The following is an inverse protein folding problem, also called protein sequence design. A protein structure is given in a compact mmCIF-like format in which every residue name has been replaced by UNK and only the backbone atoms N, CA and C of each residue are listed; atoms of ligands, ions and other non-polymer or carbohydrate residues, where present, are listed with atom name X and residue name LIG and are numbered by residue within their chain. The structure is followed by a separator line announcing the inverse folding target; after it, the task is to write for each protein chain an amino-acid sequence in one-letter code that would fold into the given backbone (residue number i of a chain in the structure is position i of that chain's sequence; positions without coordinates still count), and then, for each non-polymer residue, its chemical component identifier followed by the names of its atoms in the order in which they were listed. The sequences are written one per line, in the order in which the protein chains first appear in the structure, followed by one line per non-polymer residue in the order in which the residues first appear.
data_IF_414764057616
#
_entry.id   IF_414764057616
#
_cell.length_a   1.000
_cell.length_b   1.000
_cell.length_c   1.000
_cell.angle_alpha   90.00
_cell.angle_beta   90.00
_cell.angle_gamma   90.00
#
_symmetry.space_group_name_H-M   'P 1'
#
loop_
_entity.id
_entity.type
_entity.pdbx_description
1 polymer ?
#
# COMPACT_ATOMS: atom_id res chain seq x y z
N UNK A 1 -21.53 -41.19 -13.44
CA UNK A 1 -21.32 -39.63 -14.33
C UNK A 1 -22.65 -38.64 -14.23
N UNK A 2 -22.05 -38.25 -12.38
CA UNK A 2 -23.10 -37.29 -12.12
C UNK A 2 -22.21 -35.73 -11.12
N UNK A 3 -21.08 -36.44 -11.27
CA UNK A 3 -19.88 -35.48 -10.35
C UNK A 3 -18.85 -34.29 -11.43
N UNK A 4 -19.68 -34.41 -12.62
CA UNK A 4 -19.08 -33.34 -13.27
C UNK A 4 -19.76 -32.20 -14.09
N UNK A 5 -21.07 -32.45 -14.21
CA UNK A 5 -22.08 -31.08 -13.91
C UNK A 5 -21.99 -29.73 -13.03
N UNK A 6 -21.35 -30.35 -11.65
CA UNK A 6 -21.41 -29.02 -10.49
C UNK A 6 -20.45 -28.62 -10.66
N UNK A 7 -19.24 -28.52 -10.96
CA UNK A 7 -18.01 -28.36 -11.01
C UNK A 7 -18.18 -26.97 -12.33
N UNK A 8 -18.69 -27.18 -13.00
CA UNK A 8 -18.83 -25.99 -13.94
C UNK A 8 -20.04 -25.17 -13.59
N UNK A 9 -21.34 -25.43 -13.11
CA UNK A 9 -21.92 -24.52 -12.49
C UNK A 9 -21.17 -23.18 -11.16
N UNK A 10 -20.23 -24.09 -10.96
CA UNK A 10 -19.58 -22.84 -9.42
C UNK A 10 -18.91 -21.86 -10.51
N UNK A 11 -18.14 -22.46 -11.27
CA UNK A 11 -17.10 -22.11 -12.09
C UNK A 11 -17.76 -20.67 -12.85
N UNK A 12 -18.74 -21.19 -13.38
CA UNK A 12 -19.48 -19.67 -14.51
C UNK A 12 -20.34 -19.13 -13.47
N UNK A 13 -20.57 -19.16 -12.78
CA UNK A 13 -21.14 -18.46 -11.06
C UNK A 13 -20.35 -17.73 -10.26
N UNK A 14 -19.18 -17.69 -10.73
CA UNK A 14 -17.91 -16.88 -10.02
C UNK A 14 -17.74 -15.71 -11.16
N UNK A 15 -17.60 -15.92 -12.65
CA UNK A 15 -17.17 -15.35 -13.88
C UNK A 15 -18.39 -14.61 -13.52
N UNK A 16 -19.62 -14.85 -13.38
CA UNK A 16 -21.11 -13.96 -13.93
C UNK A 16 -20.86 -12.94 -12.57
N UNK A 17 -20.55 -13.26 -11.26
CA UNK A 17 -20.43 -12.29 -10.25
C UNK A 17 -19.42 -11.42 -10.23
N UNK A 18 -18.04 -12.37 -10.80
CA UNK A 18 -17.42 -10.96 -11.44
C UNK A 18 -17.43 -9.73 -11.88
N UNK A 19 -18.23 -10.62 -13.45
CA UNK A 19 -18.44 -9.83 -14.36
C UNK A 19 -19.73 -8.49 -14.05
N UNK A 20 -20.70 -8.63 -12.83
CA UNK A 20 -21.81 -7.50 -12.61
C UNK A 20 -20.99 -7.02 -11.33
N UNK A 21 -19.60 -6.94 -10.66
CA UNK A 21 -19.28 -6.25 -9.83
C UNK A 21 -18.39 -5.47 -10.94
N UNK A 22 -17.73 -5.87 -11.86
CA UNK A 22 -17.33 -5.16 -12.70
C UNK A 22 -17.64 -4.44 -14.01
N UNK A 23 -19.03 -4.50 -13.96
CA UNK A 23 -19.70 -3.84 -15.21
C UNK A 23 -20.31 -2.46 -15.22
N UNK A 24 -20.70 -2.75 -13.44
CA UNK A 24 -20.77 -0.91 -13.46
C UNK A 24 -20.01 0.08 -12.61
N UNK A 25 -18.41 -0.70 -12.56
CA UNK A 25 -17.41 0.02 -12.81
C UNK A 25 -16.96 0.87 -14.05
N UNK A 26 -17.12 -0.34 -15.01
CA UNK A 26 -16.59 0.43 -16.44
C UNK A 26 -17.81 1.42 -17.40
N UNK A 27 -18.93 1.03 -16.56
CA UNK A 27 -20.54 1.57 -17.48
C UNK A 27 -20.24 2.72 -16.27
N UNK A 28 -19.86 3.26 -15.35
CA UNK A 28 -19.86 4.77 -14.91
C UNK A 28 -18.29 5.12 -14.49
N UNK A 29 -17.45 5.03 -14.69
CA UNK A 29 -16.05 5.42 -14.76
C UNK A 29 -16.05 6.72 -14.73
N UNK A 30 -16.86 7.43 -15.76
CA UNK A 30 -17.15 8.87 -15.78
C UNK A 30 -17.57 9.42 -14.23
N UNK A 31 -18.57 9.02 -13.59
CA UNK A 31 -19.17 9.20 -12.63
C UNK A 31 -18.06 9.23 -11.38
N UNK A 32 -17.91 7.55 -11.39
CA UNK A 32 -16.43 7.62 -10.26
C UNK A 32 -15.53 8.53 -10.40
N UNK A 33 -14.84 8.76 -11.71
CA UNK A 33 -14.09 9.71 -11.53
C UNK A 33 -14.03 11.29 -11.54
N UNK A 34 -15.39 11.69 -11.79
CA UNK A 34 -16.30 12.94 -11.38
C UNK A 34 -16.01 13.01 -10.02
N UNK A 35 -16.41 12.24 -8.92
CA UNK A 35 -16.86 11.69 -7.63
C UNK A 35 -15.17 11.58 -6.79
N UNK A 36 -14.52 11.08 -7.26
CA UNK A 36 -12.80 10.87 -7.29
C UNK A 36 -12.27 12.41 -7.34
N UNK A 37 -12.50 12.95 -8.46
CA UNK A 37 -11.90 13.88 -8.46
C UNK A 37 -12.87 15.35 -7.70
N UNK A 38 -14.41 15.39 -7.69
CA UNK A 38 -15.09 16.08 -6.26
C UNK A 38 -14.25 15.62 -4.95
N UNK A 39 -13.97 14.72 -4.48
CA UNK A 39 -13.83 14.64 -3.33
C UNK A 39 -12.17 14.99 -2.51
N UNK A 40 -11.29 14.81 -4.09
CA UNK A 40 -10.15 15.65 -4.11
C UNK A 40 -10.32 16.53 -4.13
N UNK A 41 -11.17 17.65 -4.87
CA UNK A 41 -11.57 18.89 -5.22
C UNK A 41 -12.37 19.51 -3.68
N UNK A 42 -13.30 18.83 -2.59
CA UNK A 42 -13.26 19.48 -1.65
C UNK A 42 -12.72 18.84 -0.58
N UNK A 43 -11.64 17.99 -0.58
CA UNK A 43 -10.35 17.52 0.55
C UNK A 43 -9.38 19.50 -0.10
N UNK A 44 -9.60 19.94 -1.19
CA UNK A 44 -8.52 20.55 -1.49
C UNK A 44 -9.28 22.00 -1.53
N UNK A 45 -10.86 21.98 -2.24
CA UNK A 45 -11.52 23.60 -2.38
C UNK A 45 -11.81 23.96 -0.70
N UNK A 46 -10.86 24.23 -0.03
CA UNK A 46 -10.78 25.12 1.03
C UNK A 46 -9.90 25.76 1.33
N UNK A 47 -8.57 25.29 1.75
CA UNK A 47 -7.01 25.81 2.10
C UNK A 47 -6.02 25.47 1.31
N UNK A 48 -5.53 25.69 0.75
CA UNK A 48 -3.64 25.49 0.40
C UNK A 48 -2.54 25.10 1.39
N UNK A 49 -3.20 25.44 3.06
CA UNK A 49 -2.59 24.27 3.65
C UNK A 49 -3.26 23.03 3.72
N UNK A 50 -3.89 22.21 3.44
CA UNK A 50 -4.03 20.88 2.94
C UNK A 50 -3.89 20.18 2.55
N UNK A 51 -3.14 20.82 0.94
CA UNK A 51 -2.39 20.47 -0.02
C UNK A 51 -1.04 20.36 0.78
N UNK A 52 -1.01 21.25 1.35
CA UNK A 52 0.63 21.40 1.66
C UNK A 52 1.10 20.43 2.70
N UNK A 53 0.11 20.33 3.46
CA UNK A 53 0.29 19.02 4.64
C UNK A 53 0.63 17.86 3.96
N UNK A 54 -0.55 17.38 2.68
CA UNK A 54 0.00 15.97 2.07
C UNK A 54 1.11 15.83 2.09
N UNK A 55 1.99 16.56 1.51
CA UNK A 55 3.14 16.42 0.89
C UNK A 55 4.46 16.74 2.29
N UNK A 56 3.83 18.16 3.79
CA UNK A 56 4.86 17.94 4.98
C UNK A 56 4.65 16.50 5.43
N UNK A 57 3.68 15.74 5.82
CA UNK A 57 3.25 14.76 6.63
C UNK A 57 4.67 13.62 6.13
N UNK A 58 4.59 13.03 4.96
CA UNK A 58 5.58 12.08 4.95
C UNK A 58 7.03 12.45 4.55
N UNK A 59 7.20 13.57 4.31
CA UNK A 59 8.33 14.54 4.35
C UNK A 59 9.20 14.94 5.64
N UNK A 60 7.98 14.79 6.53
CA UNK A 60 8.13 14.95 8.30
C UNK A 60 8.96 13.60 8.64
N UNK A 61 8.16 12.46 8.47
CA UNK A 61 8.56 10.93 8.59
C UNK A 61 9.60 10.12 7.74
N UNK A 62 9.67 10.51 6.48
CA UNK A 62 11.47 10.53 5.88
C UNK A 62 12.29 11.49 6.88
N UNK A 63 11.78 12.38 6.99
CA UNK A 63 13.35 13.04 7.08
C UNK A 63 13.26 12.77 8.95
N UNK A 64 12.13 12.46 10.19
CA UNK A 64 12.88 11.82 11.23
C UNK A 64 13.79 10.60 11.04
N UNK A 65 13.56 9.71 9.91
CA UNK A 65 13.82 8.19 9.76
C UNK A 65 15.11 8.55 9.41
N UNK A 66 15.25 9.36 8.16
CA UNK A 66 16.70 9.61 7.54
C UNK A 66 17.81 9.96 9.11
N UNK A 67 17.42 10.94 9.62
CA UNK A 67 18.12 12.02 10.80
C UNK A 67 18.21 10.65 12.02
N UNK A 68 17.42 9.98 11.84
CA UNK A 68 17.71 9.03 13.21
C UNK A 68 18.92 7.70 12.58
N UNK A 69 18.28 7.54 11.27
CA UNK A 69 19.39 6.28 11.19
C UNK A 69 20.84 6.99 10.43
N UNK A 70 20.97 7.95 10.24
CA UNK A 70 21.88 8.48 9.19
C UNK A 70 22.80 9.77 10.27
N UNK A 71 22.17 9.87 11.69
CA UNK A 71 22.83 10.38 12.49
C UNK A 71 23.04 9.87 13.65
N UNK A 72 21.94 8.92 14.12
CA UNK A 72 22.19 8.67 15.56
C UNK A 72 22.96 7.07 15.06
N UNK A 73 22.74 6.14 14.06
CA UNK A 73 22.94 4.50 13.91
C UNK A 73 24.13 4.30 12.95
N UNK A 74 25.14 5.65 12.71
CA UNK A 74 25.99 5.85 11.83
C UNK A 74 27.53 5.18 11.63
N UNK A 75 27.66 4.60 13.03
CA UNK A 75 28.48 4.10 13.32
C UNK A 75 28.18 2.43 13.65
N UNK A 76 27.09 1.88 13.58
CA UNK A 76 26.89 1.19 14.32
C UNK A 76 26.42 -0.33 13.19
N UNK A 77 26.52 0.45 11.64
CA UNK A 77 26.09 -0.64 10.61
C UNK A 77 27.05 -0.33 9.72
N UNK A 78 28.31 -1.25 9.81
CA UNK A 78 29.40 -1.09 8.78
C UNK A 78 28.56 -1.69 7.44
N UNK A 79 29.50 -1.36 6.45
CA UNK A 79 29.58 -2.55 4.99
C UNK A 79 29.61 -3.77 5.12
N UNK A 80 30.01 -4.02 6.38
CA UNK A 80 30.34 -5.88 6.36
C UNK A 80 29.22 -7.11 6.77
N UNK A 81 28.19 -6.44 7.19
CA UNK A 81 27.46 -7.82 7.51
C UNK A 81 26.28 -7.75 6.76
N UNK A 82 26.43 -8.01 5.36
CA UNK A 82 25.35 -8.20 4.11
C UNK A 82 24.38 -7.35 4.07
N UNK A 83 24.57 -6.00 4.62
CA UNK A 83 23.82 -5.24 4.47
C UNK A 83 23.70 -4.53 3.39
N UNK A 84 22.28 -3.84 2.98
CA UNK A 84 22.26 -3.18 2.11
C UNK A 84 22.83 -1.59 1.56
N UNK A 85 23.40 -1.32 0.21
CA UNK A 85 24.49 -0.33 0.42
C UNK A 85 24.15 1.07 1.70
N UNK A 86 22.90 1.38 1.50
CA UNK A 86 22.26 2.34 2.11
C UNK A 86 20.67 1.69 2.65
N UNK A 87 21.32 1.47 3.91
CA UNK A 87 20.12 1.22 5.27
C UNK A 87 19.47 1.85 5.53
N UNK A 88 19.48 3.50 5.36
CA UNK A 88 17.92 4.77 5.45
C UNK A 88 17.14 4.17 4.16
N UNK A 89 18.01 4.01 3.08
CA UNK A 89 16.86 3.37 1.47
C UNK A 89 16.33 2.67 2.07
N UNK A 90 17.11 1.14 2.69
CA UNK A 90 16.07 -0.38 2.96
C UNK A 90 14.81 0.75 3.67
N UNK A 91 15.24 1.07 4.57
CA UNK A 91 13.65 1.25 5.78
C UNK A 91 12.84 1.90 4.82
N UNK A 92 13.14 3.21 4.21
CA UNK A 92 12.38 4.51 3.53
C UNK A 92 11.39 3.47 1.90
N UNK A 93 12.37 2.47 1.69
CA UNK A 93 11.48 1.73 0.70
C UNK A 93 10.74 0.94 1.03
N UNK A 94 10.80 0.12 2.27
CA UNK A 94 9.82 -0.45 2.67
C UNK A 94 8.67 0.36 3.70
N UNK A 95 8.98 1.12 4.56
CA UNK A 95 8.18 2.26 4.87
C UNK A 95 6.79 2.67 3.75
N UNK A 96 7.16 3.19 2.79
CA UNK A 96 6.46 3.85 1.89
C UNK A 96 5.56 2.88 1.83
N UNK A 97 5.74 1.73 1.11
CA UNK A 97 4.65 0.35 0.41
C UNK A 97 3.94 0.49 1.91
N UNK A 98 4.69 0.02 3.06
CA UNK A 98 3.32 -0.21 4.56
C UNK A 98 3.08 1.04 5.17
N UNK A 99 3.13 2.45 4.62
CA UNK A 99 2.77 3.47 5.23
C UNK A 99 1.19 3.90 4.33
N UNK A 100 1.52 3.73 2.97
CA UNK A 100 0.63 3.71 2.00
C UNK A 100 -0.63 2.87 2.05
N UNK A 101 -0.39 1.37 2.27
CA UNK A 101 -1.02 0.21 3.16
C UNK A 101 -1.77 0.53 3.79
N UNK A 102 -1.09 1.22 4.97
CA UNK A 102 -2.03 1.47 6.50
C UNK A 102 -3.25 2.43 6.04
N UNK A 103 -2.62 3.29 5.26
CA UNK A 103 -3.30 4.77 5.02
C UNK A 103 -4.69 4.12 4.04
N UNK A 104 -4.59 3.52 2.92
CA UNK A 104 -5.60 2.61 2.83
C UNK A 104 -6.53 1.36 3.41
N UNK A 105 -6.21 0.97 4.18
CA UNK A 105 -6.62 0.07 5.19
C UNK A 105 -7.37 1.01 5.76
N UNK A 106 -7.08 1.76 7.01
CA UNK A 106 -7.95 3.22 7.47
C UNK A 106 -9.30 3.69 7.06
N UNK A 107 -8.55 4.41 5.43
CA UNK A 107 -9.63 5.02 4.87
C UNK A 107 -10.79 3.92 4.11
N UNK A 108 -10.81 2.71 3.70
CA UNK A 108 -11.64 1.82 3.33
C UNK A 108 -12.58 1.32 4.36
N UNK A 109 -11.84 1.22 6.02
CA UNK A 109 -12.68 0.62 6.63
C UNK A 109 -13.87 1.76 6.86
N UNK A 110 -13.43 2.90 6.89
CA UNK A 110 -14.05 4.20 7.70
C UNK A 110 -15.07 4.75 6.17
N UNK A 111 -14.79 4.22 4.82
CA UNK A 111 -15.67 4.84 3.78
C UNK A 111 -16.82 5.13 3.29
N UNK A 112 -17.28 3.83 3.92
CA UNK A 112 -18.65 3.37 3.95
C UNK A 112 -19.62 4.40 5.25
N UNK A 113 -19.29 4.30 6.27
CA UNK A 113 -19.64 4.97 7.40
C UNK A 113 -19.43 6.52 7.27
N UNK A 114 -19.00 6.52 6.82
CA UNK A 114 -18.74 8.89 6.39
C UNK A 114 -19.31 8.65 5.35
N UNK A 115 -19.57 8.27 4.54
CA UNK A 115 -20.52 8.84 3.12
C UNK A 115 -21.73 8.00 2.82
N UNK A 116 -22.04 7.32 4.38
CA UNK A 116 -23.64 7.06 4.30
C UNK A 116 -24.35 7.80 3.91
N UNK A 117 -24.49 9.26 4.25
CA UNK A 117 -25.19 10.47 4.12
C UNK A 117 -25.85 10.69 2.75
N UNK A 118 -24.02 10.56 1.94
CA UNK A 118 -24.44 10.47 0.14
C UNK A 118 -24.89 9.52 -0.34
N UNK A 119 -24.88 8.18 0.25
CA UNK A 119 -25.59 6.82 -0.16
C UNK A 119 -27.03 6.57 -0.49
N UNK A 120 -27.56 7.50 0.87
CA UNK A 120 -29.10 7.53 1.17
C UNK A 120 -29.59 8.71 0.09
N UNK A 121 -28.99 9.54 -0.46
CA UNK A 121 -29.40 10.53 -0.99
C UNK A 121 -29.52 10.33 -2.49
N UNK A 122 -28.48 9.31 -3.04
CA UNK A 122 -28.57 9.21 -4.50
C UNK A 122 -28.28 8.10 -4.61
N UNK A 123 -28.69 7.20 -5.74
CA UNK A 123 -28.72 5.81 -5.37
C UNK A 123 -27.14 5.19 -5.82
N UNK A 124 -26.37 5.36 -5.16
CA UNK A 124 -24.54 5.79 -5.17
C UNK A 124 -24.10 4.14 -4.95
N UNK A 125 -23.69 3.38 -6.18
CA UNK A 125 -22.78 1.94 -6.09
C UNK A 125 -21.94 2.06 -5.08
N UNK A 126 -22.20 1.45 -3.57
CA UNK A 126 -21.22 1.56 -2.64
C UNK A 126 -19.98 0.51 -2.71
N UNK A 127 -19.67 0.39 -3.89
CA UNK A 127 -18.07 -0.36 -4.55
C UNK A 127 -17.34 0.34 -4.97
N UNK A 128 -17.78 1.45 -5.27
CA UNK A 128 -17.23 2.62 -5.54
C UNK A 128 -16.28 3.52 -4.59
N UNK A 129 -16.56 3.80 -3.19
CA UNK A 129 -16.48 4.11 -1.90
C UNK A 129 -15.04 3.19 -1.68
N UNK A 130 -14.83 2.35 -1.39
CA UNK A 130 -13.43 1.75 -0.74
C UNK A 130 -12.16 1.92 -2.35
N UNK A 131 -12.97 1.26 -3.70
CA UNK A 131 -11.68 2.18 -4.34
C UNK A 131 -11.34 3.43 -4.36
N UNK A 132 -12.51 4.21 -4.12
CA UNK A 132 -11.73 5.80 -4.59
C UNK A 132 -10.84 6.29 -3.20
N UNK A 133 -10.65 5.33 -1.91
CA UNK A 133 -10.17 5.66 -0.94
C UNK A 133 -8.76 5.04 -1.46
N UNK A 134 -8.67 3.89 -1.79
CA UNK A 134 -7.48 3.26 -2.63
C UNK A 134 -6.78 4.22 -3.31
N UNK A 135 -7.56 4.47 -4.22
CA UNK A 135 -7.14 5.65 -5.52
C UNK A 135 -6.48 6.90 -5.01
N UNK A 136 -6.60 7.54 -3.89
CA UNK A 136 -6.51 8.56 -2.56
C UNK A 136 -5.39 8.25 -2.00
N UNK A 137 -5.06 7.32 -1.75
CA UNK A 137 -3.93 6.77 -1.72
C UNK A 137 -2.70 6.15 -2.23
N UNK A 138 -3.26 5.91 -3.22
CA UNK A 138 -2.09 5.59 -4.28
C UNK A 138 -1.53 6.91 -5.37
N UNK A 139 -2.20 8.49 -4.78
CA UNK A 139 -1.58 9.56 -4.63
C UNK A 139 -0.85 9.81 -3.97
N UNK A 140 -0.89 9.56 -3.19
CA UNK A 140 -0.01 10.04 -1.61
C UNK A 140 1.26 8.69 -1.72
N UNK A 141 1.25 7.38 -1.86
CA UNK A 141 2.38 6.78 -2.88
C UNK A 141 3.08 7.36 -3.65
N UNK A 142 2.32 7.59 -4.77
CA UNK A 142 3.39 8.49 -5.48
C UNK A 142 4.11 9.71 -5.51
N UNK A 143 3.66 10.49 -4.39
CA UNK A 143 4.09 11.51 -3.90
C UNK A 143 5.33 11.29 -3.35
N UNK A 144 4.97 9.87 -2.12
CA UNK A 144 6.26 9.54 -1.58
C UNK A 144 7.31 8.61 -2.72
N UNK A 145 6.94 8.20 -3.28
CA UNK A 145 8.46 7.42 -4.38
C UNK A 145 8.80 8.43 -4.96
N UNK A 146 7.85 9.65 -5.33
CA UNK A 146 8.96 10.54 -6.37
C UNK A 146 9.72 11.19 -5.00
N UNK A 147 9.63 11.52 -3.68
CA UNK A 147 10.89 11.59 -2.84
C UNK A 147 11.40 10.67 -2.54
N UNK A 148 11.36 9.86 -2.63
CA UNK A 148 12.23 8.78 -2.18
C UNK A 148 13.58 8.61 -3.36
N UNK A 149 13.16 8.75 -4.75
CA UNK A 149 13.41 8.71 -5.93
C UNK A 149 14.57 10.24 -5.82
N UNK A 150 14.34 11.57 -5.31
CA UNK A 150 14.89 12.66 -5.13
C UNK A 150 15.80 12.23 -4.58
N UNK A 151 15.75 11.82 -3.23
CA UNK A 151 16.55 11.19 -2.12
C UNK A 151 17.71 10.20 -2.63
N UNK A 152 17.53 9.80 -3.78
CA UNK A 152 18.53 8.51 -4.35
C UNK A 152 19.21 9.09 -4.97
N UNK A 153 19.13 10.07 -5.60
CA UNK A 153 19.84 10.91 -7.02
C UNK A 153 20.81 11.91 -6.18
N UNK A 154 20.17 12.31 -5.16
CA UNK A 154 21.00 13.49 -4.13
C UNK A 154 21.79 12.71 -3.10
N UNK A 155 21.70 11.44 -2.91
CA UNK A 155 22.51 10.74 -2.51
C UNK A 155 23.83 10.07 -3.13
N UNK A 156 23.04 9.06 -3.94
CA UNK A 156 24.36 8.40 -4.37
C UNK A 156 24.24 8.39 -5.99
N UNK A 157 23.34 9.81 -6.45
CA UNK A 157 24.14 10.00 -8.34
C UNK A 157 24.08 8.65 -9.19
N UNK A 158 23.17 8.01 -8.62
CA UNK A 158 23.14 6.94 -9.86
C UNK A 158 21.23 6.34 -9.65
N UNK A 159 21.47 6.30 -10.90
CA UNK A 159 19.97 5.41 -11.22
C UNK A 159 20.35 4.14 -11.21
N UNK A 160 19.51 2.97 -10.62
CA UNK A 160 19.60 1.41 -10.65
C UNK A 160 18.38 1.18 -11.77
N UNK A 161 18.85 0.85 -13.00
CA UNK A 161 17.79 -0.44 -13.83
C UNK A 161 16.43 0.06 -13.40
N UNK A 162 16.59 -0.66 -12.17
CA UNK A 162 15.69 -1.78 -11.43
C UNK A 162 14.47 -0.62 -11.03
N UNK A 163 14.84 0.56 -11.45
CA UNK A 163 13.24 1.52 -11.16
C UNK A 163 12.55 1.81 -12.56
N UNK A 164 12.83 0.53 -13.28
CA UNK A 164 12.14 0.67 -14.21
C UNK A 164 10.82 -0.64 -14.28
N UNK A 165 11.05 -1.68 -13.33
CA UNK A 165 9.79 -2.28 -12.41
C UNK A 165 9.06 -1.24 -11.95
N UNK A 166 9.37 -0.05 -11.01
CA UNK A 166 8.07 0.89 -10.33
C UNK A 166 6.93 0.70 -10.62
N UNK A 167 6.24 0.26 -12.22
CA UNK A 167 4.92 0.43 -12.64
C UNK A 167 4.31 -1.25 -12.66
N UNK A 168 5.20 -1.82 -12.37
CA UNK A 168 4.65 -3.44 -11.67
C UNK A 168 5.08 -3.25 -10.59
N UNK A 169 5.61 -2.57 -9.68
CA UNK A 169 5.50 -2.73 -8.04
C UNK A 169 4.00 -1.88 -7.76
N UNK A 170 3.70 -0.69 -8.57
CA UNK A 170 2.55 0.30 -8.01
C UNK A 170 1.40 -1.06 -8.57
N UNK A 171 1.42 -1.74 -9.49
CA UNK A 171 0.14 -2.55 -10.00
C UNK A 171 -0.12 -3.98 -8.87
N UNK A 172 0.84 -4.03 -8.49
CA UNK A 172 0.84 -5.11 -7.00
C UNK A 172 0.25 -4.67 -5.84
N UNK A 173 0.95 -3.30 -5.62
CA UNK A 173 0.33 -2.46 -4.47
C UNK A 173 -1.28 -2.14 -4.94
N UNK A 174 -1.51 -1.48 -5.74
CA UNK A 174 -2.87 -1.33 -5.97
C UNK A 174 -3.58 -2.76 -6.31
N UNK A 175 -3.14 -3.87 -6.13
CA UNK A 175 -4.07 -4.84 -6.59
C UNK A 175 -4.40 -5.79 -4.92
N UNK A 176 -3.40 -5.26 -4.18
CA UNK A 176 -3.29 -5.43 -2.39
C UNK A 176 -3.94 -4.45 -2.05
N UNK A 177 -3.92 -3.57 -2.22
CA UNK A 177 -5.11 -2.34 -1.73
C UNK A 177 -6.88 -2.54 -2.20
N UNK A 178 -6.72 -2.94 -3.27
CA UNK A 178 -8.16 -3.49 -3.51
C UNK A 178 -8.50 -4.22 -2.81
N UNK A 179 -7.81 -5.12 -3.11
CA UNK A 179 -8.40 -7.11 -1.88
C UNK A 179 -8.56 -6.27 -0.94
N UNK A 180 -7.52 -5.91 0.35
CA UNK A 180 -7.62 -5.85 1.49
C UNK A 180 -9.09 -4.57 1.70
N UNK A 181 -8.51 -3.28 0.86
CA UNK A 181 -9.63 -2.58 1.18
C UNK A 181 -11.55 -2.98 0.74
N UNK A 182 -11.47 -3.37 0.02
CA UNK A 182 -12.67 -4.02 -0.08
C UNK A 182 -13.47 -5.15 1.16
N UNK A 183 -12.45 -5.86 1.06
CA UNK A 183 -12.90 -7.03 2.55
C UNK A 183 -12.83 -6.14 3.90
N UNK A 184 -12.07 -5.08 4.24
CA UNK A 184 -12.23 -4.16 5.68
C UNK A 184 -13.27 -3.14 5.41
N UNK A 185 -13.65 -3.12 4.33
CA UNK A 185 -15.23 -2.03 3.90
C UNK A 185 -16.34 -2.91 4.31
N UNK A 186 -16.14 -4.17 3.41
CA UNK A 186 -17.68 -5.15 4.15
C UNK A 186 -17.79 -4.97 5.36
N UNK A 187 -16.69 -5.66 6.61
CA UNK A 187 -16.55 -5.97 7.29
C UNK A 187 -16.68 -5.04 8.80
N UNK A 188 -16.04 -3.78 8.33
CA UNK A 188 -15.85 -2.10 9.43
C UNK A 188 -17.34 -2.13 9.46
N UNK A 189 -18.46 -2.22 8.37
CA UNK A 189 -20.21 -2.36 8.23
C UNK A 189 -20.80 -2.63 9.59
N UNK A 190 -20.75 -4.16 9.96
CA UNK A 190 -21.07 -4.62 10.92
C UNK A 190 -20.48 -4.71 11.94
N UNK A 191 -18.99 -4.58 11.68
CA UNK A 191 -17.65 -4.53 13.46
C UNK A 191 -17.24 -2.51 13.23
N UNK A 192 -18.04 -1.62 14.13
CA UNK A 192 -17.51 -0.61 14.04
C UNK A 192 -16.42 -0.04 14.89
N UNK A 193 -15.82 -0.84 15.74
CA UNK A 193 -14.95 -0.96 16.34
C UNK A 193 -13.34 -1.50 15.42
N UNK A 194 -13.73 -2.16 14.27
CA UNK A 194 -12.69 -2.86 13.71
C UNK A 194 -11.55 -2.06 12.89
N UNK A 195 -12.20 -0.82 12.85
CA UNK A 195 -11.44 0.58 12.45
C UNK A 195 -10.51 0.81 13.26
N UNK A 196 -10.66 0.69 14.66
CA UNK A 196 -9.62 0.95 15.79
C UNK A 196 -8.68 -0.09 15.55
N UNK A 197 -9.06 -0.99 15.34
CA UNK A 197 -8.18 -2.21 15.65
C UNK A 197 -7.00 -2.13 14.48
N UNK A 198 -7.71 -2.00 13.19
CA UNK A 198 -7.17 -1.47 12.07
C UNK A 198 -5.86 -0.76 11.69
N UNK A 199 -6.34 0.40 12.30
CA UNK A 199 -5.35 1.70 12.92
C UNK A 199 -4.41 1.08 13.84
N UNK A 200 -4.34 0.31 14.92
CA UNK A 200 -3.60 -0.20 15.94
C UNK A 200 -2.43 -1.19 15.05
N UNK A 201 -3.10 -2.11 14.22
CA UNK A 201 -2.46 -3.04 13.05
C UNK A 201 -1.30 -2.16 12.25
N UNK A 202 -2.30 -1.42 11.70
CA UNK A 202 -1.21 -0.20 11.18
C UNK A 202 0.02 -0.38 11.90
N UNK A 203 0.11 0.28 13.16
CA UNK A 203 1.18 1.08 13.56
C UNK A 203 2.14 -0.26 14.38
N UNK A 204 1.44 -1.38 14.45
CA UNK A 204 2.47 -2.42 15.04
C UNK A 204 3.15 -3.38 13.73
N UNK A 205 2.37 -3.22 12.70
CA UNK A 205 2.70 -3.85 11.58
C UNK A 205 4.26 -3.44 11.33
N UNK A 206 4.38 -2.05 11.63
CA UNK A 206 5.58 -1.97 10.64
C UNK A 206 6.83 -2.73 11.49
N UNK A 207 6.23 -3.13 12.67
CA UNK A 207 7.34 -3.79 13.45
C UNK A 207 7.60 -5.49 13.32
N UNK A 208 5.92 -5.81 13.06
CA UNK A 208 5.99 -7.37 12.64
C UNK A 208 6.54 -7.55 10.86
N UNK A 209 6.62 -6.99 10.07
CA UNK A 209 6.80 -7.02 9.00
C UNK A 209 8.04 -6.53 8.64
N UNK A 210 9.05 -6.96 7.65
CA UNK A 210 10.46 -6.73 7.58
C UNK A 210 10.62 -5.18 6.71
N UNK A 211 10.27 -4.30 7.55
CA UNK A 211 10.52 -3.05 7.00
C UNK A 211 11.65 -2.57 8.10
N UNK A 212 11.51 -2.77 8.90
CA UNK A 212 12.87 -2.22 9.54
C UNK A 212 13.97 -2.87 10.04
N UNK A 213 14.09 -3.66 9.32
CA UNK A 213 14.70 -5.23 9.57
C UNK A 213 15.06 -6.27 8.61
N UNK A 214 16.57 -6.43 7.96
CA UNK A 214 16.39 -7.38 7.16
C UNK A 214 16.27 -8.66 7.77
N UNK A 215 15.65 -10.30 7.18
CA UNK A 215 15.29 -11.33 7.57
C UNK A 215 16.37 -12.39 8.45
N UNK A 216 17.33 -11.96 7.61
CA UNK A 216 18.72 -12.62 9.07
C UNK A 216 18.89 -12.09 10.20
N UNK A 217 18.28 -10.86 10.51
CA UNK A 217 18.62 -10.69 12.04
C UNK A 217 16.88 -11.51 13.24
N UNK A 218 16.60 -11.93 12.36
CA UNK A 218 15.10 -12.63 13.28
C UNK A 218 15.78 -14.25 13.61
N UNK A 219 15.21 -14.38 14.31
CA UNK A 219 15.45 -16.25 15.54
C UNK A 219 15.10 -16.67 14.17
N UNK A 220 15.30 -17.91 13.66
CA UNK A 220 15.07 -19.00 13.10
C UNK A 220 13.86 -19.75 13.50
N UNK A 221 12.93 -19.59 14.55
CA UNK A 221 11.60 -19.88 14.92
C UNK A 221 10.83 -19.11 14.30
N UNK A 222 10.94 -17.86 14.49
CA UNK A 222 10.07 -16.62 13.67
C UNK A 222 10.34 -16.61 12.35
N UNK A 223 11.47 -16.71 11.59
CA UNK A 223 11.57 -16.82 9.98
C UNK A 223 10.14 -17.12 9.39
N UNK A 224 9.31 -18.66 9.97
CA UNK A 224 8.59 -19.33 9.05
C UNK A 224 7.20 -18.13 8.78
N UNK A 225 6.99 -17.23 10.03
CA UNK A 225 6.16 -16.13 10.07
C UNK A 225 6.23 -15.06 9.45
N UNK A 226 7.59 -14.91 9.08
CA UNK A 226 7.85 -13.76 8.03
C UNK A 226 7.34 -14.38 6.74
N UNK A 227 7.83 -15.57 6.54
CA UNK A 227 7.39 -16.10 4.79
C UNK A 227 6.19 -16.41 4.60
N UNK A 228 5.57 -16.66 5.94
CA UNK A 228 4.47 -16.79 5.11
C UNK A 228 3.21 -16.01 5.21
N UNK A 229 3.57 -14.32 5.58
CA UNK A 229 2.69 -13.01 5.57
C UNK A 229 3.12 -12.41 3.91
N UNK A 230 1.77 -12.45 3.31
CA UNK A 230 1.74 -11.72 1.65
C UNK A 230 2.04 -10.57 1.96
N UNK A 231 2.17 -9.72 3.01
CA UNK A 231 2.68 -8.44 2.96
C UNK A 231 4.14 -8.14 2.81
N UNK A 232 4.71 -9.50 3.82
CA UNK A 232 6.51 -9.22 3.40
C UNK A 232 6.94 -9.18 2.07
N UNK A 233 6.26 -9.93 1.20
CA UNK A 233 7.13 -9.95 -0.54
C UNK A 233 7.06 -8.81 -1.05
N UNK A 234 5.48 -7.93 -0.73
CA UNK A 234 5.45 -6.66 -1.48
C UNK A 234 6.37 -5.53 -0.65
N UNK A 235 7.01 -5.81 0.13
CA UNK A 235 7.90 -4.75 1.38
C UNK A 235 9.63 -4.58 0.78
N UNK A 236 9.84 -6.38 0.50
CA UNK A 236 11.28 -6.81 -0.82
C UNK A 236 11.29 -6.75 -1.91
N UNK A 237 10.22 -6.60 -2.63
CA UNK A 237 9.71 -5.50 -3.91
C UNK A 237 10.23 -4.68 -3.91
N UNK A 238 10.00 -4.32 -3.22
CA UNK A 238 10.16 -2.22 -2.60
C UNK A 238 11.95 -1.95 -2.72
N UNK A 239 12.10 -3.13 -1.30
CA UNK A 239 13.64 -2.85 -1.05
C UNK A 239 14.39 -3.51 -2.16
N UNK A 240 14.35 -4.50 -3.09
CA UNK A 240 15.03 -4.51 -3.74
C UNK A 240 15.00 -3.58 -5.13
N UNK A 241 13.97 -2.76 -5.67
CA UNK A 241 13.85 -2.13 -6.46
C UNK A 241 14.76 -0.59 -6.09
N UNK A 242 15.02 -0.15 -4.38
CA UNK A 242 15.13 1.44 -4.60
C UNK A 242 16.31 0.84 -3.63
N UNK A 243 16.75 -0.22 -2.71
CA UNK A 243 17.70 0.11 -2.20
C UNK A 243 18.94 -0.90 -2.31
N UNK A 244 18.68 -2.60 -2.86
CA UNK A 244 19.36 -3.12 -3.81
C UNK A 244 19.99 -2.80 -5.23
N UNK A 245 19.51 -2.54 -6.03
CA UNK A 245 19.77 -2.33 -7.40
C UNK A 245 19.32 -3.41 -8.23
N UNK A 246 19.30 -4.35 -7.31
CA UNK A 246 19.26 -5.68 -8.29
C UNK A 246 18.32 -6.46 -8.00
N UNK A 247 17.31 -7.81 -8.36
CA UNK A 247 16.61 -8.90 -7.81
C UNK A 247 17.10 -9.96 -7.11
N UNK A 248 17.08 -9.14 -5.66
CA UNK A 248 17.83 -10.01 -4.30
C UNK A 248 16.65 -10.94 -4.38
N UNK A 249 15.68 -10.91 -4.16
CA UNK A 249 14.83 -11.77 -3.81
C UNK A 249 13.28 -12.02 -5.46
N UNK A 250 14.23 -12.54 -5.63
CA UNK A 250 13.24 -12.92 -7.53
C UNK A 250 12.11 -13.96 -7.34
N UNK A 251 12.24 -14.73 -6.16
CA UNK A 251 10.75 -15.77 -5.67
C UNK A 251 9.77 -14.92 -5.45
N UNK A 252 9.91 -13.00 -4.69
CA UNK A 252 8.95 -12.50 -4.34
C UNK A 252 8.24 -11.79 -5.35
N UNK A 253 8.77 -11.82 -6.41
CA UNK A 253 7.98 -11.26 -7.91
C UNK A 253 7.08 -11.78 -8.47
N UNK A 254 7.44 -13.54 -8.17
CA UNK A 254 6.29 -14.87 -9.11
C UNK A 254 5.02 -14.80 -7.78
N UNK A 255 5.07 -14.42 -6.18
CA UNK A 255 3.96 -14.73 -6.03
C UNK A 255 3.04 -13.33 -6.37
#
# INVERSE_FOLDING_TARGET
MIVGSRCDSEASDHVRMYREVLSPLTQHWDLTWELAKREVSDRYAGQGLVAIWVFIHPLLVMGIYVFIFSFVFKGSLGPSDGLAPDYTLYILSGLIAWVSLQESMGKACGAIVTNAPLVKQVAFPVELLPAKSVLTSMLNLLIAICILVLYTIINQWRIPWTYTLIPMLLMFQLLMMMGVGYLLSSVCVYVRDLKDVVQAFGVIGVYLVPVLYPPQWVPNLARPLLYLNPLSYLIWCYQDVFSFGRLEHWWAWCI
#
